data_IF_452320833255
#
_entry.id   IF_452320833255
#
_cell.length_a   1.000
_cell.length_b   1.000
_cell.length_c   1.000
_cell.angle_alpha   90.00
_cell.angle_beta   90.00
_cell.angle_gamma   90.00
#
_symmetry.space_group_name_H-M   'P 1'
#
loop_
_entity.id
_entity.type
_entity.pdbx_description
1 polymer ?
#
# COMPACT_ATOMS: atom_id res chain seq x y z
N UNK A 1 -60.50 -39.60 -52.09
CA UNK A 1 -60.04 -38.19 -51.44
C UNK A 1 -59.31 -38.04 -50.90
N UNK A 2 -57.93 -37.78 -51.29
CA UNK A 2 -56.54 -37.73 -50.28
C UNK A 2 -56.08 -36.87 -49.87
N UNK A 3 -56.07 -36.39 -48.15
CA UNK A 3 -55.94 -35.35 -47.31
C UNK A 3 -54.65 -35.76 -47.12
N UNK A 4 -54.06 -34.68 -47.27
CA UNK A 4 -52.16 -34.58 -47.28
C UNK A 4 -51.81 -33.61 -45.87
N UNK A 5 -52.04 -33.55 -44.92
CA UNK A 5 -51.18 -33.42 -43.51
C UNK A 5 -49.95 -32.78 -43.40
N UNK A 6 -50.02 -32.00 -43.68
CA UNK A 6 -48.48 -31.27 -43.72
C UNK A 6 -47.81 -31.18 -42.06
N UNK A 7 -46.94 -31.62 -41.68
CA UNK A 7 -46.16 -31.64 -40.52
C UNK A 7 -45.48 -30.24 -40.43
N UNK A 8 -46.15 -29.47 -39.31
CA UNK A 8 -44.68 -28.27 -39.60
C UNK A 8 -44.12 -28.75 -38.48
N UNK A 9 -42.32 -28.51 -38.78
CA UNK A 9 -41.41 -28.46 -37.08
C UNK A 9 -40.85 -27.53 -37.02
N UNK A 10 -41.18 -27.27 -35.71
CA UNK A 10 -40.68 -25.93 -34.89
C UNK A 10 -39.31 -26.24 -34.15
N UNK A 11 -38.68 -25.84 -35.14
CA UNK A 11 -37.35 -25.10 -34.46
C UNK A 11 -37.31 -24.33 -32.53
N UNK A 12 -37.46 -24.84 -31.88
CA UNK A 12 -37.11 -24.34 -30.81
C UNK A 12 -35.59 -24.24 -30.64
N UNK A 13 -35.62 -22.76 -30.96
CA UNK A 13 -33.95 -21.96 -29.88
C UNK A 13 -34.17 -21.85 -28.62
N UNK A 14 -33.36 -23.01 -27.98
CA UNK A 14 -32.92 -22.98 -27.07
C UNK A 14 -31.96 -21.92 -26.51
N UNK A 15 -32.49 -20.87 -25.78
CA UNK A 15 -30.97 -19.91 -25.17
C UNK A 15 -30.95 -20.62 -23.95
N UNK A 16 -29.54 -21.02 -23.64
CA UNK A 16 -28.82 -21.42 -22.55
C UNK A 16 -28.52 -20.13 -21.71
N UNK A 17 -28.67 -19.99 -20.29
CA UNK A 17 -28.38 -19.15 -19.91
C UNK A 17 -26.78 -19.15 -20.10
N UNK A 18 -25.69 -18.09 -19.92
CA UNK A 18 -24.48 -18.36 -20.13
C UNK A 18 -24.64 -17.83 -17.93
N UNK A 19 -24.15 -19.03 -16.83
CA UNK A 19 -23.53 -18.91 -15.62
C UNK A 19 -22.57 -17.79 -15.81
N UNK A 20 -22.11 -16.79 -15.98
CA UNK A 20 -20.93 -15.89 -15.69
C UNK A 20 -20.65 -16.49 -13.61
N UNK A 21 -19.53 -17.37 -13.88
CA UNK A 21 -18.94 -17.81 -12.91
C UNK A 21 -17.89 -16.35 -12.18
N UNK A 22 -18.65 -15.17 -10.99
CA UNK A 22 -17.72 -14.34 -10.62
C UNK A 22 -16.79 -15.37 -9.83
N UNK A 23 -15.65 -15.73 -9.68
CA UNK A 23 -14.67 -16.05 -9.35
C UNK A 23 -14.75 -15.04 -7.97
N UNK A 24 -14.54 -15.29 -6.37
CA UNK A 24 -14.40 -14.04 -5.78
C UNK A 24 -12.57 -13.56 -5.89
N UNK A 25 -12.18 -12.45 -6.22
CA UNK A 25 -10.63 -12.32 -6.40
C UNK A 25 -10.21 -12.69 -4.83
N UNK A 26 -8.94 -13.44 -5.13
CA UNK A 26 -8.40 -13.49 -4.17
C UNK A 26 -7.89 -12.32 -3.47
N UNK A 27 -7.87 -12.05 -2.10
CA UNK A 27 -7.50 -10.60 -1.28
C UNK A 27 -5.86 -10.99 -2.06
N UNK A 28 -5.34 -9.65 -2.47
CA UNK A 28 -4.25 -9.67 -2.83
C UNK A 28 -2.95 -9.43 -1.95
N UNK A 29 -2.38 -10.48 -1.56
CA UNK A 29 -1.69 -10.17 -0.26
C UNK A 29 -0.10 -9.89 -0.73
N UNK A 30 -0.39 -8.41 -0.09
CA UNK A 30 0.85 -7.56 -0.49
C UNK A 30 1.47 -7.35 1.41
N UNK A 31 2.59 -7.23 1.21
CA UNK A 31 3.50 -6.53 2.98
C UNK A 31 4.43 -6.60 2.73
N UNK A 32 4.70 -4.93 3.00
CA UNK A 32 6.17 -4.42 3.18
C UNK A 32 6.37 -3.34 3.81
N UNK A 33 7.27 -2.58 4.61
CA UNK A 33 7.17 -1.28 5.34
C UNK A 33 8.77 -1.01 5.12
N UNK A 34 8.58 0.39 5.44
CA UNK A 34 10.42 1.10 5.56
C UNK A 34 11.23 0.94 6.79
N UNK A 35 12.24 0.03 6.04
CA UNK A 35 13.19 -0.41 6.87
C UNK A 35 14.76 0.92 6.98
N UNK A 36 14.82 1.94 6.02
CA UNK A 36 15.85 2.70 6.02
C UNK A 36 15.41 3.71 5.25
N UNK A 37 15.10 5.35 5.99
CA UNK A 37 15.29 5.59 7.59
C UNK A 37 14.02 4.80 8.00
N UNK A 38 14.48 4.00 9.16
CA UNK A 38 13.73 3.34 10.19
C UNK A 38 12.00 4.42 10.02
N UNK A 39 11.04 3.68 9.57
CA UNK A 39 9.52 3.44 9.95
C UNK A 39 9.50 3.84 11.39
N UNK A 40 7.83 3.92 11.59
CA UNK A 40 7.45 3.41 12.93
C UNK A 40 7.49 2.49 13.64
N UNK A 41 6.78 1.83 12.28
CA UNK A 41 6.24 0.26 12.44
C UNK A 41 8.13 -0.67 12.48
N UNK A 42 8.87 -0.25 12.01
CA UNK A 42 10.45 -0.66 11.54
C UNK A 42 11.04 -0.45 13.63
N UNK A 43 10.65 0.53 13.70
CA UNK A 43 11.17 0.77 15.22
C UNK A 43 10.53 0.24 16.41
N UNK A 44 9.33 0.16 15.72
CA UNK A 44 8.36 -1.51 17.06
C UNK A 44 9.07 -2.95 16.73
N UNK A 45 9.44 -3.07 15.71
CA UNK A 45 9.88 -4.60 15.17
C UNK A 45 11.34 -4.81 15.92
N UNK A 46 12.08 -3.88 15.63
CA UNK A 46 13.62 -3.38 16.56
C UNK A 46 13.40 -3.69 18.01
N UNK A 47 12.30 -3.00 18.66
CA UNK A 47 12.56 -2.87 19.84
C UNK A 47 13.09 -0.84 20.35
N UNK A 48 13.01 -0.42 19.73
CA UNK A 48 13.77 0.74 19.72
C UNK A 48 12.63 1.84 20.23
N UNK A 49 11.14 1.44 19.89
CA UNK A 49 10.39 1.95 20.90
C UNK A 49 8.82 0.39 21.23
N UNK A 50 8.43 0.87 22.43
CA UNK A 50 7.51 0.19 22.99
C UNK A 50 6.13 0.05 21.97
N UNK A 51 5.85 -1.47 21.47
CA UNK A 51 5.02 -0.91 21.06
C UNK A 51 3.66 -2.73 21.51
N UNK A 52 2.76 -2.55 20.40
CA UNK A 52 1.96 -3.64 20.55
C UNK A 52 2.12 -4.59 19.59
N UNK A 53 0.52 -4.70 18.77
CA UNK A 53 0.76 -5.59 18.09
C UNK A 53 1.40 -5.46 16.45
N UNK A 54 1.68 -4.44 16.52
CA UNK A 54 2.51 -4.13 15.02
C UNK A 54 4.41 -4.17 15.15
N UNK A 55 4.71 -4.94 16.28
CA UNK A 55 5.56 -5.30 16.66
C UNK A 55 6.15 -6.60 15.69
N UNK A 56 5.02 -7.09 15.66
CA UNK A 56 5.12 -8.56 15.19
C UNK A 56 4.31 -8.68 13.47
N UNK A 57 4.22 -7.83 13.34
CA UNK A 57 4.00 -8.05 12.07
C UNK A 57 3.90 -6.08 11.12
N UNK A 58 5.26 -5.88 11.12
CA UNK A 58 5.32 -4.29 10.60
C UNK A 58 5.43 -4.31 9.06
N UNK A 59 4.54 -5.15 8.66
CA UNK A 59 4.86 -5.34 6.98
C UNK A 59 3.36 -5.41 6.86
N UNK A 60 2.37 -5.69 7.60
CA UNK A 60 1.00 -5.89 7.55
C UNK A 60 -0.11 -4.51 7.74
N UNK A 61 0.81 -2.67 7.46
CA UNK A 61 -0.21 -1.53 7.60
C UNK A 61 -0.69 -1.68 6.36
N UNK A 62 -1.74 -2.23 5.85
CA UNK A 62 -2.97 -2.33 5.04
C UNK A 62 -3.96 -1.13 5.43
N UNK A 63 -4.47 -0.20 3.95
CA UNK A 63 -5.85 0.27 4.44
C UNK A 63 -6.04 0.77 2.82
N UNK A 64 -7.41 1.95 3.08
CA UNK A 64 -7.97 2.22 1.55
C UNK A 64 -6.69 3.10 0.96
N UNK A 65 -6.64 3.25 -0.22
CA UNK A 65 -6.01 4.00 -0.74
C UNK A 65 -6.66 6.21 -0.11
N UNK A 66 -5.41 6.95 -0.41
CA UNK A 66 -5.30 8.36 -0.44
C UNK A 66 -5.98 8.69 1.54
N UNK A 67 -5.45 7.63 2.20
CA UNK A 67 -5.44 8.22 3.87
C UNK A 67 -4.12 9.06 4.26
N UNK A 68 -4.43 9.39 5.03
CA UNK A 68 -3.12 10.66 5.67
C UNK A 68 -2.82 10.05 6.93
N UNK A 69 -2.93 8.64 7.29
CA UNK A 69 -2.62 7.89 8.62
C UNK A 69 -1.64 7.52 8.66
N UNK A 70 -0.69 7.33 9.47
CA UNK A 70 0.65 6.38 9.92
C UNK A 70 0.48 5.02 10.09
N UNK A 71 -1.15 5.05 10.33
CA UNK A 71 -1.83 3.15 10.59
C UNK A 71 -2.57 2.90 9.53
N UNK A 72 -2.54 3.41 8.83
CA UNK A 72 -3.44 3.38 7.11
C UNK A 72 -5.00 2.82 7.96
N UNK A 73 -5.44 3.67 8.52
CA UNK A 73 -6.58 3.59 9.20
C UNK A 73 -7.29 2.35 10.09
N UNK A 74 -6.02 1.31 10.51
CA UNK A 74 -6.27 0.22 11.19
C UNK A 74 -6.30 0.58 12.36
N UNK A 75 -7.18 0.49 13.20
CA UNK A 75 -7.70 0.67 14.55
C UNK A 75 -6.44 -0.22 15.77
N UNK A 76 -5.97 -1.50 15.00
CA UNK A 76 -5.21 -2.28 15.58
C UNK A 76 -3.99 -1.76 15.80
N UNK A 77 -3.29 -0.86 15.01
CA UNK A 77 -1.96 -0.12 14.63
C UNK A 77 -2.15 1.51 15.20
N UNK A 78 -3.39 1.86 15.77
CA UNK A 78 -3.37 3.29 15.87
C UNK A 78 -2.42 4.07 16.39
N UNK A 79 -1.45 3.25 17.01
CA UNK A 79 -0.13 3.85 17.96
C UNK A 79 0.83 3.92 17.03
N UNK A 80 1.01 4.19 15.86
CA UNK A 80 1.79 4.46 14.93
C UNK A 80 1.20 5.80 14.78
N UNK A 81 0.17 6.55 14.52
CA UNK A 81 -0.46 7.73 14.51
C UNK A 81 -0.23 8.43 15.75
N UNK A 82 0.15 8.06 16.71
CA UNK A 82 0.87 9.03 18.03
C UNK A 82 2.04 9.24 18.02
N UNK A 83 2.45 10.78 17.86
CA UNK A 83 3.12 11.50 17.25
C UNK A 83 3.76 11.75 18.78
N UNK A 84 3.41 11.85 20.00
CA UNK A 84 3.78 11.38 21.31
C UNK A 84 4.77 10.34 21.84
N UNK A 85 4.69 9.26 20.84
CA UNK A 85 4.99 8.37 21.78
C UNK A 85 6.56 7.87 21.64
N UNK A 86 7.39 8.93 21.24
CA UNK A 86 9.03 9.08 21.79
C UNK A 86 9.40 8.45 20.78
N UNK A 87 9.15 8.50 18.78
CA UNK A 87 9.90 7.90 18.24
C UNK A 87 11.05 8.66 17.94
N UNK A 88 12.32 8.26 17.31
CA UNK A 88 13.66 8.32 16.89
C UNK A 88 13.78 8.76 15.47
N UNK A 89 14.13 9.79 15.80
CA UNK A 89 14.53 10.75 14.55
C UNK A 89 15.74 10.27 13.77
N UNK A 90 15.82 9.97 12.40
CA UNK A 90 16.70 10.16 11.57
C UNK A 90 17.46 11.44 11.18
N UNK A 91 18.50 11.93 11.25
CA UNK A 91 19.48 12.72 10.87
C UNK A 91 19.36 12.47 9.62
N UNK A 92 19.09 13.62 8.44
CA UNK A 92 19.34 13.52 6.86
C UNK A 92 19.29 14.85 6.31
N UNK A 93 20.49 14.28 4.90
CA UNK A 93 20.51 15.72 4.54
C UNK A 93 19.20 16.11 3.94
N UNK A 94 19.48 17.16 2.51
CA UNK A 94 17.99 17.47 2.09
C UNK A 94 17.67 16.75 1.13
N UNK A 95 18.42 15.62 1.04
CA UNK A 95 17.89 14.34 0.10
C UNK A 95 18.38 13.22 1.22
N UNK A 96 17.38 12.46 0.82
CA UNK A 96 18.04 10.66 1.55
C UNK A 96 17.13 10.08 0.38
N UNK A 97 17.40 8.23 1.04
CA UNK A 97 17.12 6.95 0.70
C UNK A 97 16.02 6.70 0.98
N UNK A 98 15.22 6.61 0.92
CA UNK A 98 13.73 5.29 1.71
C UNK A 98 13.68 3.99 0.70
N UNK A 99 14.26 3.17 1.55
CA UNK A 99 14.65 2.11 1.48
C UNK A 99 12.86 0.60 1.90
N UNK A 100 12.26 0.31 0.84
CA UNK A 100 11.21 -0.69 1.43
C UNK A 100 11.78 -2.06 1.41
N UNK A 101 11.43 -2.40 2.40
CA UNK A 101 11.86 -3.83 2.24
C UNK A 101 9.77 -5.08 1.75
N UNK A 102 9.64 -5.77 0.74
CA UNK A 102 8.70 -6.20 0.96
C UNK A 102 8.92 -7.83 0.79
N UNK A 103 7.73 -7.86 1.82
CA UNK A 103 7.73 -9.62 2.43
C UNK A 103 6.85 -10.11 1.66
N UNK A 104 5.87 -9.63 0.83
CA UNK A 104 4.59 -9.75 0.00
C UNK A 104 4.72 -9.09 -0.87
N UNK A 105 5.40 -9.44 -2.44
CA UNK A 105 5.52 -8.05 -3.67
C UNK A 105 4.26 -8.32 -4.12
N UNK A 106 3.65 -7.15 -4.70
CA UNK A 106 2.26 -7.06 -5.76
C UNK A 106 2.58 -5.80 -6.72
N UNK A 107 1.77 -6.13 -7.75
CA UNK A 107 1.51 -5.04 -8.67
C UNK A 107 1.37 -3.74 -8.22
N UNK A 108 2.10 -2.76 -8.97
CA UNK A 108 2.64 -1.37 -8.22
C UNK A 108 1.94 -0.43 -9.23
N UNK A 109 1.24 0.63 -8.53
CA UNK A 109 0.97 2.11 -9.21
C UNK A 109 1.85 2.55 -8.98
N UNK A 110 1.82 3.24 -7.90
CA UNK A 110 2.72 4.45 -7.33
C UNK A 110 3.29 4.35 -5.62
N UNK A 111 4.50 5.12 -5.81
CA UNK A 111 4.83 4.84 -4.37
C UNK A 111 4.85 6.36 -4.38
N UNK A 112 4.27 7.29 -2.83
CA UNK A 112 4.15 8.18 -2.91
C UNK A 112 4.60 9.00 -1.55
N UNK A 113 5.48 10.13 -1.38
CA UNK A 113 5.83 10.24 0.02
C UNK A 113 5.45 12.05 0.08
N UNK A 114 4.89 12.12 1.55
CA UNK A 114 4.15 13.43 1.75
C UNK A 114 4.78 13.74 3.23
N UNK A 115 5.20 15.05 3.48
CA UNK A 115 5.14 16.11 4.52
C UNK A 115 4.09 16.77 4.43
N UNK A 116 3.14 17.04 6.04
CA UNK A 116 2.44 17.74 6.16
C UNK A 116 1.04 17.74 5.14
N UNK A 117 1.10 17.19 4.72
CA UNK A 117 -0.19 16.74 3.92
C UNK A 117 0.09 16.86 2.40
N UNK A 118 1.31 18.05 1.87
CA UNK A 118 2.05 18.14 0.39
C UNK A 118 2.56 16.68 -0.17
N UNK A 119 2.53 16.12 -1.37
CA UNK A 119 3.34 14.99 -1.67
C UNK A 119 4.68 16.10 -2.41
N UNK A 120 6.01 15.25 -2.07
CA UNK A 120 6.88 15.54 -2.01
C UNK A 120 7.71 14.77 -3.11
N UNK A 121 7.49 13.60 -3.48
CA UNK A 121 7.82 12.75 -4.38
C UNK A 121 6.96 12.10 -4.66
N UNK A 122 7.09 11.38 -5.90
CA UNK A 122 5.81 9.95 -6.37
C UNK A 122 6.77 9.60 -7.27
N UNK A 123 6.79 7.97 -7.57
CA UNK A 123 7.64 7.21 -8.40
C UNK A 123 6.36 5.94 -8.94
N UNK A 124 5.83 6.13 -10.12
CA UNK A 124 5.53 5.62 -11.17
C UNK A 124 5.96 4.08 -11.77
N UNK A 125 5.43 2.75 -10.90
CA UNK A 125 5.66 1.73 -11.68
C UNK A 125 5.03 1.39 -12.40
N UNK A 126 3.87 1.50 -12.66
CA UNK A 126 2.73 1.44 -14.56
C UNK A 126 2.10 -0.09 -13.96
N UNK A 127 1.72 -0.48 -13.00
CA UNK A 127 1.35 -1.56 -12.53
C UNK A 127 2.20 -2.71 -12.53
N UNK A 128 3.37 -2.94 -12.89
CA UNK A 128 4.73 -3.97 -12.40
C UNK A 128 4.89 -4.23 -11.24
N UNK A 129 5.27 -5.57 -10.78
CA UNK A 129 5.80 -6.52 -9.91
C UNK A 129 7.22 -5.86 -9.10
N UNK A 130 7.01 -4.73 -8.19
CA UNK A 130 8.48 -4.75 -7.41
C UNK A 130 9.24 -5.52 -7.21
N UNK A 131 10.56 -5.73 -7.07
CA UNK A 131 11.48 -6.51 -6.34
C UNK A 131 11.24 -6.44 -4.81
N UNK A 132 12.04 -7.26 -4.03
CA UNK A 132 11.93 -7.40 -2.72
C UNK A 132 12.14 -6.27 -2.03
N UNK A 133 12.92 -5.72 -2.55
CA UNK A 133 13.77 -4.12 -2.06
C UNK A 133 13.49 -3.04 -3.26
N UNK A 134 12.77 -2.01 -2.28
CA UNK A 134 12.56 -1.16 -3.59
C UNK A 134 13.17 0.11 -2.77
N UNK A 135 14.35 1.55 -3.50
CA UNK A 135 14.75 2.27 -2.97
C UNK A 135 14.50 3.53 -4.13
N UNK A 136 13.91 4.69 -3.10
CA UNK A 136 13.65 5.95 -3.95
C UNK A 136 14.72 6.73 -3.08
N UNK A 137 15.40 8.07 -3.85
CA UNK A 137 15.73 8.92 -3.10
C UNK A 137 14.89 10.03 -3.54
N UNK A 138 14.57 10.72 -2.29
CA UNK A 138 13.23 11.60 -2.08
C UNK A 138 14.31 13.42 -1.49
N UNK A 139 13.66 14.19 -2.45
CA UNK A 139 14.40 14.98 -2.30
C UNK A 139 13.21 15.97 -1.10
N UNK A 140 13.70 16.81 -0.19
CA UNK A 140 13.02 17.39 0.92
C UNK A 140 12.75 19.19 0.16
N UNK A 141 13.46 19.87 -0.84
CA UNK A 141 13.66 20.93 -1.12
C UNK A 141 14.02 21.76 -0.05
N UNK A 142 12.94 22.59 -0.34
CA UNK A 142 13.16 23.67 1.15
C UNK A 142 13.02 23.45 2.92
N UNK A 143 12.73 22.39 2.56
CA UNK A 143 12.30 21.46 4.17
C UNK A 143 13.73 21.21 5.19
N UNK A 144 13.50 22.11 6.72
CA UNK A 144 14.29 21.90 7.40
C UNK A 144 13.87 21.55 8.66
N UNK A 145 14.58 20.87 9.80
CA UNK A 145 14.28 20.09 11.22
C UNK A 145 13.70 19.22 10.77
N UNK A 146 13.04 18.74 11.79
CA UNK A 146 12.12 17.72 12.28
C UNK A 146 10.52 17.28 11.25
N UNK A 147 10.59 16.55 10.16
CA UNK A 147 9.58 16.27 9.63
C UNK A 147 9.18 14.84 9.67
N UNK A 148 7.74 14.37 9.85
CA UNK A 148 6.99 13.18 9.71
C UNK A 148 6.70 12.98 7.66
N UNK A 149 7.60 11.97 7.72
CA UNK A 149 7.45 11.78 6.24
C UNK A 149 6.53 10.36 6.40
N UNK A 150 4.95 10.59 5.39
CA UNK A 150 4.30 9.64 5.33
C UNK A 150 4.49 8.95 3.55
N UNK A 151 4.74 8.04 4.07
CA UNK A 151 4.98 6.85 2.40
C UNK A 151 4.01 6.21 2.20
N UNK A 152 3.53 5.93 0.87
CA UNK A 152 1.99 5.12 0.54
C UNK A 152 2.48 4.59 -0.59
N UNK A 153 2.61 3.23 -0.54
CA UNK A 153 2.61 1.94 -1.53
C UNK A 153 1.01 1.79 -2.07
N UNK A 154 0.87 2.63 -3.17
CA UNK A 154 -0.49 1.76 -3.76
C UNK A 154 -0.71 0.94 -4.99
N UNK A 155 -1.36 -0.18 -4.23
CA UNK A 155 -1.30 -1.84 -5.13
C UNK A 155 -1.80 -1.31 -6.15
N UNK A 156 -1.62 -1.65 -7.54
CA UNK A 156 -2.48 -1.35 -8.82
C UNK A 156 -3.48 -2.00 -9.05
N UNK A 157 -4.17 -2.92 -8.68
CA UNK A 157 -5.10 -3.67 -9.11
C UNK A 157 -6.21 -3.88 -7.45
N UNK A 158 -5.55 -3.23 -6.46
CA UNK A 158 -7.03 -2.95 -5.30
C UNK A 158 -7.33 -1.97 -5.25
N UNK A 159 -8.03 -1.57 -3.80
CA UNK A 159 -8.16 -0.16 -3.59
C UNK A 159 -7.63 0.27 -2.41
N UNK A 160 -6.97 -0.69 -2.16
CA UNK A 160 -5.40 -0.29 -0.88
C UNK A 160 -4.12 0.30 -1.13
N UNK A 161 -3.46 0.69 -0.42
CA UNK A 161 -2.39 0.43 0.31
C UNK A 161 -1.78 0.31 1.29
N UNK A 162 -0.20 0.22 1.50
CA UNK A 162 0.78 0.16 2.35
C UNK A 162 0.98 1.74 3.12
N UNK A 163 1.27 1.81 4.43
CA UNK A 163 1.62 2.92 4.90
C UNK A 163 2.71 2.76 5.93
N UNK A 164 3.52 3.94 5.57
CA UNK A 164 4.90 3.58 6.43
C UNK A 164 5.18 5.44 7.02
N UNK A 165 5.25 5.75 8.30
CA UNK A 165 6.12 6.76 8.65
C UNK A 165 7.05 7.11 8.95
N UNK A 166 8.21 7.72 8.19
CA UNK A 166 9.23 7.94 9.21
C UNK A 166 9.57 9.22 10.02
N UNK A 167 10.28 9.64 10.49
CA UNK A 167 10.56 10.81 11.39
C UNK A 167 12.06 11.09 11.38
N UNK A 168 11.88 12.27 10.42
CA UNK A 168 13.34 12.17 10.16
C UNK A 168 13.66 13.64 10.43
N UNK A 169 15.22 14.31 10.48
CA UNK A 169 15.95 15.64 11.06
C UNK A 169 16.61 16.43 9.67
N UNK A 170 15.79 16.76 8.79
CA UNK A 170 16.49 17.08 7.45
C UNK A 170 17.60 18.64 7.50
N UNK A 171 18.56 18.12 7.58
CA UNK A 171 19.71 19.04 7.52
C UNK A 171 20.05 19.24 9.19
N UNK A 172 20.08 18.31 9.82
CA UNK A 172 20.26 17.83 11.05
C UNK A 172 21.80 17.66 11.22
#
# INVERSE_FOLDING_TARGET
MNVKRKLAAGIGAGIAPLLVLTLPAAPASAHGYIDSPPSRQAQCAAGTVECGAIKWEPQSVEGPKGLTSCSGGNERFAELDDDSKGWAVTPVGSSTSFKWHLTARHATSTWQYFVGGSKIAEFDDGGAQPGETVTHQVDFGGLRGEQKVLAVWNIADTANAFYACVDVNVGG
#
